data_IF_600597162377
#
_entry.id   IF_600597162377
#
_cell.length_a   1.000
_cell.length_b   1.000
_cell.length_c   1.000
_cell.angle_alpha   90.00
_cell.angle_beta   90.00
_cell.angle_gamma   90.00
#
_symmetry.space_group_name_H-M   'P 1'
#
loop_
_entity.id
_entity.type
_entity.pdbx_description
1 polymer ?
#
# COMPACT_ATOMS: atom_id res chain seq x y z
N UNK A 1 -19.76 -16.89 -15.68
CA UNK A 1 -20.61 -15.14 -14.96
C UNK A 1 -21.07 -16.46 -13.96
N UNK A 2 -20.09 -16.60 -12.78
CA UNK A 2 -20.16 -17.16 -11.59
C UNK A 2 -20.67 -16.36 -10.55
N UNK A 3 -21.28 -15.80 -9.56
CA UNK A 3 -21.72 -14.87 -8.56
C UNK A 3 -20.51 -14.45 -7.85
N UNK A 4 -19.95 -13.22 -8.49
CA UNK A 4 -19.09 -12.94 -7.35
C UNK A 4 -19.50 -11.84 -6.44
N UNK A 5 -19.09 -12.21 -4.98
CA UNK A 5 -19.96 -11.85 -3.74
C UNK A 5 -19.04 -10.87 -4.19
N UNK A 6 -20.05 -9.45 -3.55
CA UNK A 6 -19.74 -8.16 -3.69
C UNK A 6 -19.10 -7.64 -2.65
N UNK A 7 -17.81 -6.92 -2.47
CA UNK A 7 -16.88 -6.46 -1.27
C UNK A 7 -17.83 -5.89 -0.61
N UNK A 8 -17.98 -5.98 1.11
CA UNK A 8 -19.05 -4.76 2.06
C UNK A 8 -19.13 -3.79 1.30
N UNK A 9 -19.90 -3.36 1.35
CA UNK A 9 -19.99 -1.93 0.47
C UNK A 9 -19.85 -0.60 1.80
N UNK A 10 -18.59 -0.38 1.59
CA UNK A 10 -17.89 1.35 2.72
C UNK A 10 -18.54 2.38 2.54
N UNK A 11 -19.33 2.66 4.00
CA UNK A 11 -19.94 3.94 4.11
C UNK A 11 -19.24 5.05 3.42
N UNK A 12 -19.98 5.78 2.55
CA UNK A 12 -19.28 7.05 2.25
C UNK A 12 -18.84 8.17 3.11
N UNK A 13 -17.85 8.33 3.02
CA UNK A 13 -17.48 9.77 4.16
C UNK A 13 -18.35 10.66 3.79
N UNK A 14 -18.83 11.28 5.46
CA UNK A 14 -19.68 11.83 5.56
C UNK A 14 -18.87 13.55 5.98
N UNK A 15 -17.67 13.98 6.14
CA UNK A 15 -17.12 14.90 6.18
C UNK A 15 -15.37 15.23 5.87
N UNK A 16 -14.51 15.72 4.70
CA UNK A 16 -13.04 15.87 4.57
C UNK A 16 -12.54 17.10 5.57
N UNK A 17 -12.10 16.80 6.18
CA UNK A 17 -11.28 17.90 7.29
C UNK A 17 -9.61 17.90 7.01
N UNK A 18 -9.34 19.35 7.48
CA UNK A 18 -7.75 19.30 7.29
C UNK A 18 -7.70 19.40 8.64
N UNK A 19 -6.85 18.05 9.36
CA UNK A 19 -5.99 18.50 10.30
C UNK A 19 -4.59 19.18 10.43
N UNK A 20 -4.35 20.48 11.08
CA UNK A 20 -3.40 20.56 11.50
C UNK A 20 -2.40 20.64 12.15
N UNK A 21 -0.94 19.18 11.34
CA UNK A 21 0.02 18.85 12.01
C UNK A 21 0.26 19.11 13.41
N UNK A 22 -0.20 18.47 14.27
CA UNK A 22 0.28 19.50 15.55
C UNK A 22 2.09 18.64 15.69
N UNK A 23 2.43 19.85 15.82
CA UNK A 23 4.24 19.92 16.21
C UNK A 23 4.13 18.50 17.17
N UNK A 24 4.73 17.16 17.00
CA UNK A 24 4.42 16.40 18.21
C UNK A 24 5.69 16.89 18.73
N UNK A 25 5.61 17.60 19.53
CA UNK A 25 6.53 17.93 20.41
C UNK A 25 6.63 16.98 21.70
N UNK A 26 8.19 16.26 21.39
CA UNK A 26 8.91 15.14 22.25
C UNK A 26 9.10 15.71 23.01
N UNK A 27 7.88 15.86 24.22
CA UNK A 27 8.68 16.30 25.56
C UNK A 27 8.97 14.94 26.35
N UNK A 28 10.36 14.88 25.96
CA UNK A 28 11.08 14.01 27.15
C UNK A 28 10.85 14.13 28.41
N UNK A 29 10.28 13.78 29.13
CA UNK A 29 9.95 14.09 30.42
C UNK A 29 10.79 13.31 31.26
N UNK A 30 12.02 12.69 31.39
CA UNK A 30 13.27 12.61 32.67
C UNK A 30 12.63 12.62 34.06
N UNK A 31 11.43 12.12 34.33
CA UNK A 31 11.64 12.11 35.92
C UNK A 31 12.46 11.04 36.64
N UNK A 32 13.65 12.24 37.69
CA UNK A 32 14.60 11.02 38.13
C UNK A 32 14.25 11.35 39.29
N UNK A 33 13.72 10.43 40.06
CA UNK A 33 13.63 10.26 41.34
C UNK A 33 14.73 9.61 42.45
N UNK A 34 15.34 10.50 42.72
CA UNK A 34 16.61 10.37 43.97
C UNK A 34 15.77 9.33 44.60
N UNK A 35 16.01 8.71 45.49
CA UNK A 35 16.46 8.12 46.75
C UNK A 35 17.49 7.46 46.80
N UNK A 36 18.25 7.50 48.34
CA UNK A 36 19.55 6.92 48.10
C UNK A 36 18.95 5.21 49.42
N UNK A 37 19.84 3.91 48.81
CA UNK A 37 20.03 3.11 49.41
C UNK A 37 19.83 1.56 48.92
N UNK A 38 21.18 1.53 48.46
CA UNK A 38 21.82 -0.09 48.98
C UNK A 38 20.96 -1.16 49.05
N UNK A 39 21.18 -2.53 48.19
CA UNK A 39 22.56 -3.06 48.01
C UNK A 39 22.32 -4.10 46.89
N UNK A 40 23.56 -4.31 46.35
CA UNK A 40 23.47 -5.99 45.54
C UNK A 40 22.81 -6.27 44.47
N UNK A 41 23.15 -6.41 42.78
CA UNK A 41 23.72 -7.40 42.66
C UNK A 41 23.66 -8.75 41.83
N UNK A 42 22.70 -8.97 41.32
CA UNK A 42 22.32 -10.41 40.17
C UNK A 42 20.94 -10.39 39.45
N UNK A 43 20.88 -9.29 38.77
CA UNK A 43 20.02 -9.55 38.08
C UNK A 43 20.44 -9.47 36.27
N UNK A 44 20.73 -11.07 35.97
CA UNK A 44 20.96 -10.94 35.06
C UNK A 44 20.39 -10.22 34.04
N UNK A 45 21.32 -9.36 33.47
CA UNK A 45 20.51 -8.60 32.02
C UNK A 45 19.77 -9.00 31.33
N UNK A 46 19.10 -9.29 31.10
CA UNK A 46 18.43 -10.22 29.46
C UNK A 46 19.10 -9.37 28.37
N UNK A 47 19.50 -10.26 27.30
CA UNK A 47 20.23 -9.53 26.48
C UNK A 47 18.99 -8.36 26.08
N UNK A 48 19.26 -6.97 26.06
CA UNK A 48 18.65 -6.06 25.27
C UNK A 48 18.01 -6.68 23.83
N UNK A 49 16.69 -6.83 24.02
CA UNK A 49 15.97 -7.64 22.60
C UNK A 49 16.21 -6.16 21.83
N UNK A 50 17.07 -6.50 20.89
CA UNK A 50 16.80 -5.41 19.68
C UNK A 50 15.66 -5.40 19.30
N UNK A 51 14.77 -3.81 19.96
CA UNK A 51 13.54 -3.65 19.21
C UNK A 51 13.97 -3.95 17.74
N UNK A 52 13.47 -4.93 17.18
CA UNK A 52 13.21 -5.16 15.85
C UNK A 52 13.14 -3.80 15.33
N UNK A 53 15.04 -3.52 14.33
CA UNK A 53 14.46 -2.39 13.58
C UNK A 53 13.52 -1.89 12.97
N UNK A 54 13.10 -1.01 13.63
CA UNK A 54 11.69 -0.07 12.57
C UNK A 54 12.26 -0.31 10.86
N UNK A 55 11.72 -0.97 10.33
CA UNK A 55 12.43 -0.63 8.53
C UNK A 55 11.96 0.72 8.17
N UNK A 56 12.90 1.75 8.82
CA UNK A 56 12.51 2.99 8.23
C UNK A 56 12.62 2.88 6.72
N UNK A 57 11.15 3.71 6.13
CA UNK A 57 11.91 3.53 4.82
C UNK A 57 12.82 3.97 4.39
N UNK A 58 13.84 3.53 2.88
CA UNK A 58 14.96 3.75 3.03
C UNK A 58 14.86 4.13 1.38
N UNK A 59 14.89 5.78 1.43
CA UNK A 59 15.00 6.37 0.30
C UNK A 59 16.31 6.18 -0.87
N UNK A 60 15.93 5.61 -1.77
CA UNK A 60 17.57 4.75 -2.18
C UNK A 60 17.65 6.26 -2.84
N UNK A 61 19.23 6.63 -2.34
CA UNK A 61 19.25 8.27 -3.26
C UNK A 61 20.14 7.54 -4.76
N UNK A 62 18.98 8.02 -5.59
CA UNK A 62 19.53 7.85 -6.95
C UNK A 62 18.61 6.52 -7.83
N UNK A 63 17.56 6.38 -6.86
CA UNK A 63 16.91 5.15 -7.25
C UNK A 63 17.29 3.70 -7.61
N UNK A 64 16.19 3.09 -7.56
CA UNK A 64 16.94 1.61 -8.31
C UNK A 64 17.24 1.58 -9.66
N UNK A 65 17.64 0.45 -10.18
CA UNK A 65 17.79 0.02 -11.62
C UNK A 65 17.13 -0.99 -12.36
N UNK A 66 16.86 -1.79 -13.56
CA UNK A 66 16.09 -2.84 -13.80
C UNK A 66 16.14 -4.58 -13.32
N UNK A 67 17.61 -4.69 -12.56
CA UNK A 67 18.22 -5.70 -12.64
C UNK A 67 17.47 -6.35 -11.28
N UNK A 68 16.79 -5.81 -10.19
CA UNK A 68 16.32 -6.66 -9.36
C UNK A 68 14.38 -7.18 -9.59
N UNK A 69 13.85 -6.73 -10.99
CA UNK A 69 12.85 -7.21 -11.50
C UNK A 69 12.60 -8.33 -11.44
N UNK A 70 12.00 -9.19 -11.05
CA UNK A 70 11.63 -10.29 -11.40
C UNK A 70 10.12 -10.23 -11.91
N UNK A 71 9.39 -10.68 -12.94
CA UNK A 71 8.02 -10.61 -13.45
C UNK A 71 7.44 -11.60 -12.46
N UNK A 72 7.93 -12.85 -12.18
CA UNK A 72 7.66 -13.87 -11.48
C UNK A 72 7.55 -13.77 -9.87
N UNK A 73 8.69 -13.09 -9.44
CA UNK A 73 8.08 -12.74 -8.14
C UNK A 73 8.51 -11.26 -7.73
N UNK A 74 7.66 -10.33 -7.99
CA UNK A 74 7.85 -8.82 -8.14
C UNK A 74 7.79 -8.61 -6.72
N UNK A 75 7.21 -9.00 -5.65
CA UNK A 75 6.83 -9.14 -4.54
C UNK A 75 6.54 -10.20 -3.59
N UNK A 76 7.63 -10.27 -2.20
CA UNK A 76 7.21 -11.71 -1.79
C UNK A 76 5.61 -11.85 -0.83
N UNK A 77 5.24 -13.13 -0.59
CA UNK A 77 3.66 -13.07 0.10
C UNK A 77 4.63 -12.63 1.33
N UNK A 78 5.47 -12.91 1.84
CA UNK A 78 5.77 -12.05 3.56
C UNK A 78 5.48 -10.52 3.48
N UNK A 79 6.15 -9.61 2.38
CA UNK A 79 6.26 -8.36 2.02
C UNK A 79 5.12 -7.94 2.25
N UNK A 80 4.11 -8.60 1.25
CA UNK A 80 2.99 -8.33 1.21
C UNK A 80 1.57 -7.99 2.17
N UNK A 81 1.83 -9.19 2.89
CA UNK A 81 0.74 -9.29 3.62
C UNK A 81 1.53 -9.79 4.92
N UNK A 82 2.30 -8.77 5.14
CA UNK A 82 2.49 -7.92 6.89
C UNK A 82 1.34 -7.09 7.24
N UNK A 83 0.51 -7.00 7.89
CA UNK A 83 -0.58 -5.85 7.84
C UNK A 83 0.29 -5.17 9.34
N UNK A 84 1.35 -5.66 9.67
CA UNK A 84 1.88 -5.07 10.80
C UNK A 84 3.09 -3.92 10.56
N UNK A 85 3.60 -4.27 9.26
CA UNK A 85 4.74 -3.66 8.90
C UNK A 85 5.21 -2.13 9.34
N UNK A 86 4.19 -1.24 9.70
CA UNK A 86 4.62 0.23 9.64
C UNK A 86 3.15 0.53 10.40
N UNK A 87 3.43 0.78 11.66
CA UNK A 87 2.24 1.72 12.92
C UNK A 87 1.76 2.72 11.94
N UNK A 88 1.01 3.54 12.56
CA UNK A 88 0.16 4.62 12.00
C UNK A 88 1.62 6.25 12.18
N UNK A 89 2.08 5.97 13.33
CA UNK A 89 3.15 7.10 13.47
C UNK A 89 4.09 7.05 12.77
N UNK A 90 4.76 5.83 12.06
CA UNK A 90 5.76 5.75 11.08
C UNK A 90 5.25 5.87 9.70
N UNK A 91 4.04 5.74 9.38
CA UNK A 91 3.21 6.21 7.97
C UNK A 91 3.04 7.32 8.28
N UNK A 92 2.76 8.26 9.11
CA UNK A 92 2.94 9.59 9.47
C UNK A 92 4.06 10.41 9.18
N UNK A 93 4.89 10.43 9.89
CA UNK A 93 6.37 10.43 9.51
C UNK A 93 6.72 10.43 8.19
N UNK A 94 6.53 9.22 7.18
CA UNK A 94 6.34 8.83 6.04
C UNK A 94 5.86 10.13 5.12
N UNK A 95 4.43 10.38 5.16
CA UNK A 95 3.72 11.31 4.72
C UNK A 95 4.23 12.47 4.47
N UNK A 96 4.68 13.23 6.15
CA UNK A 96 5.63 14.16 6.17
C UNK A 96 7.07 14.54 5.58
N UNK A 97 7.24 13.17 5.18
CA UNK A 97 8.99 13.22 4.38
C UNK A 97 8.80 13.73 3.22
N UNK A 98 7.57 12.98 2.64
CA UNK A 98 7.07 13.04 1.03
C UNK A 98 6.83 14.66 0.92
N UNK A 99 5.57 14.69 1.31
CA UNK A 99 5.26 16.41 1.36
C UNK A 99 5.74 17.23 2.59
N UNK A 100 7.18 17.86 1.99
CA UNK A 100 7.12 18.71 3.23
C UNK A 100 6.56 20.08 3.78
N UNK A 101 6.01 20.60 2.50
CA UNK A 101 5.26 21.66 2.42
C UNK A 101 4.02 21.30 1.01
N UNK A 102 2.69 21.56 1.95
CA UNK A 102 1.62 21.57 1.59
C UNK A 102 0.72 22.32 0.52
N UNK A 103 0.60 22.62 -0.31
CA UNK A 103 0.09 23.19 -1.14
C UNK A 103 -1.41 22.94 -1.87
N UNK A 104 -2.19 22.09 -0.94
CA UNK A 104 -3.58 21.90 -1.24
C UNK A 104 -4.55 22.76 -0.77
N UNK A 105 -5.62 23.38 -1.39
CA UNK A 105 -6.47 24.18 -0.78
C UNK A 105 -7.71 23.49 -0.90
N UNK A 106 -8.78 23.14 -1.66
CA UNK A 106 -9.80 22.82 -1.80
C UNK A 106 -9.87 21.20 -0.88
N UNK A 107 -8.63 20.18 -1.12
CA UNK A 107 -8.32 18.58 -0.02
C UNK A 107 -6.78 19.56 0.40
N UNK A 108 -6.65 19.10 1.47
CA UNK A 108 -5.28 19.15 2.23
C UNK A 108 -4.46 18.32 1.43
N UNK A 109 -2.98 18.29 1.26
CA UNK A 109 -2.22 16.98 1.28
C UNK A 109 -2.77 15.77 2.17
N UNK A 110 -1.90 14.59 1.36
CA UNK A 110 -2.47 13.03 2.05
C UNK A 110 -2.14 12.95 3.74
N UNK A 111 -0.55 13.77 3.66
CA UNK A 111 0.05 14.12 5.14
C UNK A 111 -1.03 14.69 6.26
N UNK A 112 -1.72 15.55 6.05
CA UNK A 112 -2.70 16.73 6.14
C UNK A 112 -4.17 16.31 6.37
N UNK A 113 -4.70 14.89 5.80
CA UNK A 113 -6.19 14.49 5.30
C UNK A 113 -6.57 13.83 6.33
N UNK A 114 -7.74 14.08 6.91
CA UNK A 114 -8.50 13.74 7.06
C UNK A 114 -9.69 13.13 7.08
N UNK A 115 -10.71 12.09 7.30
CA UNK A 115 -11.55 12.21 7.09
C UNK A 115 -12.94 11.42 7.91
N UNK A 116 -14.08 11.40 8.32
CA UNK A 116 -14.67 10.24 9.28
C UNK A 116 -15.43 9.13 8.33
N UNK A 117 -14.81 8.17 9.07
CA UNK A 117 -14.80 6.57 8.62
C UNK A 117 -16.28 5.64 9.67
N UNK A 118 -16.32 4.96 8.56
CA UNK A 118 -18.21 4.05 8.82
C UNK A 118 -17.52 2.74 8.84
N UNK A 119 -17.99 2.16 10.13
CA UNK A 119 -18.18 0.39 10.57
C UNK A 119 -18.48 -0.41 9.85
N UNK A 120 -17.25 -1.03 9.06
CA UNK A 120 -16.88 -2.14 8.46
C UNK A 120 -17.42 -3.64 9.07
N UNK A 121 -18.06 -4.71 9.06
CA UNK A 121 -18.16 -6.19 9.59
C UNK A 121 -17.05 -6.62 8.90
N UNK A 122 -16.65 -7.51 9.92
CA UNK A 122 -15.91 -9.05 9.32
C UNK A 122 -16.25 -10.10 7.90
N UNK A 123 -15.47 -10.50 7.55
CA UNK A 123 -15.69 -11.04 6.83
C UNK A 123 -14.76 -12.19 6.46
N UNK A 124 -14.50 -12.86 5.13
CA UNK A 124 -13.42 -13.73 4.82
C UNK A 124 -12.06 -13.41 4.76
N UNK A 125 -12.14 -11.79 4.27
CA UNK A 125 -11.06 -11.08 3.52
C UNK A 125 -10.47 -10.43 4.68
N UNK A 126 -11.55 -9.54 5.52
CA UNK A 126 -10.76 -8.67 6.50
C UNK A 126 -11.28 -8.94 7.82
N UNK A 127 -11.19 -8.49 8.67
CA UNK A 127 -11.62 -8.37 10.22
C UNK A 127 -12.18 -7.06 10.32
N UNK A 128 -13.06 -7.00 10.98
CA UNK A 128 -14.09 -5.88 11.18
C UNK A 128 -13.32 -4.45 11.49
N UNK A 129 -13.64 -3.35 11.08
CA UNK A 129 -13.20 -2.04 10.99
C UNK A 129 -14.11 -0.60 11.88
N UNK A 130 -13.95 -0.54 13.01
CA UNK A 130 -15.08 0.10 13.92
C UNK A 130 -14.01 1.47 13.24
N UNK A 131 -15.51 1.97 13.12
CA UNK A 131 -15.55 3.12 12.52
C UNK A 131 -15.16 4.70 13.40
N UNK A 132 -15.08 5.77 12.82
CA UNK A 132 -14.17 7.05 13.46
C UNK A 132 -14.63 8.47 13.10
N UNK A 133 -14.18 9.24 13.76
CA UNK A 133 -14.45 10.64 13.32
C UNK A 133 -13.17 11.59 13.11
N UNK A 134 -12.83 12.53 12.47
CA UNK A 134 -11.50 13.17 11.65
C UNK A 134 -10.27 12.11 11.73
N UNK A 135 -10.81 10.84 11.18
CA UNK A 135 -9.16 10.12 11.44
C UNK A 135 -8.73 10.29 10.39
N UNK A 136 -7.37 10.26 10.59
CA UNK A 136 -6.34 10.60 9.37
C UNK A 136 -5.69 10.00 8.36
N UNK A 137 -5.43 10.15 7.46
CA UNK A 137 -4.90 9.26 6.01
C UNK A 137 -3.90 7.80 6.56
N UNK A 138 -3.06 8.53 7.71
CA UNK A 138 -2.40 7.81 8.29
C UNK A 138 -2.71 6.65 9.17
N UNK A 139 -3.74 6.93 9.45
CA UNK A 139 -4.85 6.07 10.76
C UNK A 139 -5.37 4.67 9.53
N UNK A 140 -5.88 5.53 8.53
CA UNK A 140 -6.95 5.08 7.91
C UNK A 140 -5.77 3.66 7.61
N UNK A 141 -4.78 4.01 6.68
CA UNK A 141 -3.71 2.75 5.87
C UNK A 141 -3.29 1.77 7.05
N UNK A 142 -3.12 2.26 8.14
CA UNK A 142 -2.66 1.42 9.39
C UNK A 142 -3.67 0.47 9.88
N UNK A 143 -4.80 0.81 10.30
CA UNK A 143 -5.99 -0.07 10.63
C UNK A 143 -6.13 -0.83 9.37
N UNK A 144 -7.00 -0.06 8.34
CA UNK A 144 -6.68 -0.86 7.15
C UNK A 144 -6.13 -1.99 7.07
N UNK A 145 -4.90 -1.86 6.77
CA UNK A 145 -3.76 -3.15 6.75
C UNK A 145 -3.64 -3.89 7.89
N UNK A 146 -3.85 -3.57 9.31
CA UNK A 146 -4.08 -4.11 10.24
C UNK A 146 -5.38 -5.70 10.11
N UNK A 147 -6.65 -4.75 9.51
CA UNK A 147 -7.91 -5.64 9.75
C UNK A 147 -8.19 -6.24 8.34
N UNK A 148 -7.19 -6.57 7.15
CA UNK A 148 -7.09 -6.99 6.06
C UNK A 148 -5.60 -7.82 5.97
N UNK A 149 -4.61 -7.57 6.85
CA UNK A 149 -3.14 -8.36 6.41
C UNK A 149 -3.15 -7.94 5.82
N UNK A 150 -2.93 -6.85 4.89
CA UNK A 150 -2.12 -6.46 4.04
C UNK A 150 -1.13 -4.78 4.13
N UNK A 151 0.20 -4.84 3.91
CA UNK A 151 1.26 -4.16 4.14
C UNK A 151 0.69 -3.05 4.20
N UNK A 152 1.26 -1.79 5.13
CA UNK A 152 1.52 -0.42 4.67
C UNK A 152 1.72 0.21 3.69
N UNK A 153 3.25 -0.39 3.37
CA UNK A 153 4.38 -0.02 2.34
C UNK A 153 3.58 -0.14 0.69
N UNK A 154 2.90 -1.63 0.79
CA UNK A 154 1.78 -1.93 -0.37
C UNK A 154 0.96 -0.48 -0.37
N UNK A 155 0.37 -0.71 0.36
CA UNK A 155 -1.09 0.57 0.39
C UNK A 155 -0.40 1.83 -0.38
N UNK A 156 0.63 2.23 0.72
CA UNK A 156 1.01 3.60 -0.28
C UNK A 156 2.10 3.39 -1.55
N UNK A 157 2.45 2.35 -1.88
CA UNK A 157 2.77 2.21 -2.81
C UNK A 157 1.75 2.18 -4.39
N UNK A 158 -0.23 1.34 -4.04
CA UNK A 158 -0.53 1.62 -4.46
C UNK A 158 -0.96 3.20 -4.89
N UNK A 159 -1.22 3.60 -3.85
CA UNK A 159 -1.69 5.19 -3.59
C UNK A 159 -0.60 6.09 -4.60
N UNK A 160 0.49 6.00 -4.40
CA UNK A 160 1.19 6.76 -5.28
C UNK A 160 0.94 6.15 -7.12
N UNK A 161 1.00 4.64 -7.40
CA UNK A 161 0.94 4.47 -8.77
C UNK A 161 -0.19 4.86 -8.84
N UNK A 162 -1.54 4.55 -8.76
CA UNK A 162 -2.55 4.87 -9.49
C UNK A 162 -3.40 6.68 -9.22
N UNK A 163 -2.58 7.43 -8.39
CA UNK A 163 -3.26 8.42 -8.37
C UNK A 163 -1.81 9.66 -7.96
N UNK A 164 -0.89 9.23 -7.81
CA UNK A 164 0.06 10.10 -7.34
C UNK A 164 0.35 10.93 -6.09
N UNK A 165 -0.66 9.99 -5.72
CA UNK A 165 -1.33 10.63 -4.02
C UNK A 165 -0.13 11.26 -2.85
N UNK A 166 0.43 10.18 -2.87
CA UNK A 166 1.83 10.15 -1.71
C UNK A 166 2.70 11.66 -1.30
N UNK A 167 3.00 11.86 -2.88
CA UNK A 167 3.59 12.78 -3.20
C UNK A 167 3.19 13.90 -3.73
N UNK A 168 1.85 14.04 -3.65
CA UNK A 168 1.49 15.68 -4.37
C UNK A 168 1.08 15.90 -3.24
N UNK A 169 1.55 17.44 -3.34
CA UNK A 169 1.83 18.88 -2.59
C UNK A 169 0.10 19.73 -2.98
N UNK A 170 -0.57 19.36 -4.09
CA UNK A 170 -1.88 19.97 -4.27
C UNK A 170 -2.64 18.80 -5.18
N UNK A 171 -2.93 18.16 -4.34
CA UNK A 171 -3.80 17.52 -4.87
C UNK A 171 -5.34 17.81 -4.79
N UNK A 172 -6.01 17.13 -5.91
CA UNK A 172 -7.19 17.16 -6.12
C UNK A 172 -8.44 16.35 -5.36
N UNK A 173 -9.69 16.50 -5.33
CA UNK A 173 -10.95 15.46 -4.84
C UNK A 173 -11.31 14.73 -4.90
N UNK A 174 -10.82 14.54 -6.37
CA UNK A 174 -10.70 13.07 -7.47
C UNK A 174 -9.71 12.43 -7.12
N UNK A 175 -8.83 12.67 -6.71
CA UNK A 175 -7.88 11.58 -6.12
C UNK A 175 -7.81 11.24 -4.85
N UNK A 176 -8.68 11.77 -3.53
CA UNK A 176 -8.85 11.01 -2.50
C UNK A 176 -9.87 10.22 -2.89
N UNK A 177 -11.23 10.98 -3.85
CA UNK A 177 -12.38 9.67 -4.31
C UNK A 177 -12.30 8.24 -4.69
N UNK A 178 -11.12 8.39 -5.84
CA UNK A 178 -10.90 7.48 -6.37
C UNK A 178 -9.54 6.64 -6.36
N UNK A 179 -8.87 7.16 -4.99
CA UNK A 179 -7.41 6.77 -4.18
C UNK A 179 -6.94 5.85 -5.33
N UNK A 180 -7.14 4.78 -5.09
CA UNK A 180 -6.42 3.28 -5.45
C UNK A 180 -7.03 2.69 -6.59
N UNK A 181 -7.86 3.69 -7.47
CA UNK A 181 -9.00 3.26 -8.68
C UNK A 181 -10.32 1.88 -8.43
N UNK A 182 -10.38 1.30 -7.04
CA UNK A 182 -11.02 0.27 -6.80
C UNK A 182 -12.69 0.87 -7.18
N UNK A 183 -13.18 -0.28 -7.77
CA UNK A 183 -14.88 -0.28 -8.06
C UNK A 183 -14.65 0.88 -9.67
N UNK A 184 -13.62 1.13 -9.75
CA UNK A 184 -13.61 1.84 -11.32
C UNK A 184 -13.05 0.97 -12.50
N UNK A 185 -14.15 0.68 -13.03
CA UNK A 185 -14.12 -0.45 -14.59
C UNK A 185 -13.57 0.66 -15.39
N UNK A 186 -12.72 0.38 -16.33
CA UNK A 186 -12.15 1.01 -17.57
C UNK A 186 -13.83 1.79 -18.82
N UNK A 187 -14.39 0.42 -18.35
CA UNK A 187 -15.93 0.53 -19.33
C UNK A 187 -17.32 0.67 -19.01
N UNK A 188 -17.35 1.51 -17.97
CA UNK A 188 -18.37 2.06 -17.05
C UNK A 188 -17.92 2.96 -15.86
N UNK A 189 -18.82 3.35 -15.28
CA UNK A 189 -18.90 4.80 -14.35
C UNK A 189 -17.96 4.11 -12.93
N UNK A 190 -17.50 4.63 -12.47
CA UNK A 190 -17.15 3.94 -10.97
C UNK A 190 -18.38 3.56 -9.72
N UNK A 191 -17.82 2.40 -9.50
CA UNK A 191 -19.33 2.41 -8.16
C UNK A 191 -18.93 3.50 -6.88
N UNK A 192 -19.81 4.12 -6.80
CA UNK A 192 -20.04 4.81 -5.67
C UNK A 192 -20.20 4.89 -3.88
N UNK A 193 -20.51 2.97 -3.99
CA UNK A 193 -20.16 2.37 -2.86
C UNK A 193 -19.05 2.46 -1.91
N UNK A 194 -18.01 2.51 -3.03
CA UNK A 194 -16.24 2.71 -2.64
C UNK A 194 -15.61 4.14 -2.53
N UNK A 195 -16.89 4.87 -3.05
CA UNK A 195 -16.01 6.46 -2.76
C UNK A 195 -15.60 6.71 -1.53
N UNK A 196 -14.70 8.02 -1.69
CA UNK A 196 -13.96 8.29 -0.44
C UNK A 196 -12.24 7.67 0.33
N UNK A 197 -11.56 8.46 0.43
CA UNK A 197 -10.07 7.61 0.83
C UNK A 197 -10.38 6.29 1.53
N UNK A 198 -11.19 6.24 2.83
CA UNK A 198 -11.45 4.58 3.39
C UNK A 198 -11.69 3.48 2.64
N UNK A 199 -12.90 3.86 1.71
CA UNK A 199 -13.05 3.29 0.76
C UNK A 199 -12.75 2.86 -0.19
N UNK A 200 -11.38 3.40 -0.90
CA UNK A 200 -10.85 3.38 -2.08
C UNK A 200 -9.92 1.95 -1.22
N UNK A 201 -8.90 2.78 -0.03
CA UNK A 201 -7.84 1.81 0.65
C UNK A 201 -8.61 0.38 1.27
N UNK A 202 -9.90 0.61 1.68
CA UNK A 202 -10.06 -1.08 2.19
C UNK A 202 -10.50 -1.80 0.97
N UNK A 203 -11.15 -1.35 -0.14
CA UNK A 203 -11.34 -1.89 -1.35
C UNK A 203 -10.28 -2.77 -1.81
N UNK A 204 -8.97 -2.03 -1.82
CA UNK A 204 -7.65 -2.31 -2.63
C UNK A 204 -7.47 -3.41 -1.32
N UNK A 205 -7.36 -2.92 -0.52
CA UNK A 205 -6.87 -4.86 0.57
C UNK A 205 -7.80 -5.80 0.93
N UNK A 206 -8.91 -5.55 0.66
CA UNK A 206 -9.87 -6.85 0.25
C UNK A 206 -10.06 -7.28 -0.79
N UNK A 207 -9.69 -6.55 -1.63
CA UNK A 207 -9.58 -6.94 -3.18
C UNK A 207 -8.01 -8.07 -3.09
N UNK A 208 -6.98 -7.83 -2.64
CA UNK A 208 -6.04 -8.07 -2.52
C UNK A 208 -6.13 -9.67 -1.41
N UNK A 209 -6.63 -10.00 -0.26
CA UNK A 209 -7.40 -10.50 0.04
C UNK A 209 -7.97 -11.50 -0.70
N UNK A 210 -9.09 -11.27 -1.31
CA UNK A 210 -10.02 -11.95 -2.25
C UNK A 210 -8.79 -12.47 -3.33
N UNK A 211 -8.15 -12.08 -3.78
CA UNK A 211 -7.08 -12.55 -5.08
C UNK A 211 -6.49 -14.13 -4.37
N UNK A 212 -5.83 -14.36 -2.98
CA UNK A 212 -5.29 -15.11 -2.52
C UNK A 212 -6.12 -16.19 -1.94
N UNK A 213 -7.42 -15.52 -1.76
CA UNK A 213 -8.43 -16.80 -1.35
C UNK A 213 -8.45 -17.78 -2.60
N UNK A 214 -8.04 -19.12 -2.83
CA UNK A 214 -8.68 -20.36 -3.44
C UNK A 214 -9.52 -20.78 -3.41
N UNK A 215 -10.76 -20.32 -2.71
CA UNK A 215 -12.35 -20.65 -3.15
C UNK A 215 -12.37 -19.34 -4.32
N UNK A 216 -11.80 -17.81 -4.56
CA UNK A 216 -11.94 -16.92 -5.06
C UNK A 216 -12.11 -17.55 -6.95
N UNK A 217 -12.80 -16.64 -7.65
CA UNK A 217 -12.87 -16.53 -9.22
C UNK A 217 -11.44 -16.71 -9.61
N UNK A 218 -10.52 -16.24 -9.27
CA UNK A 218 -9.23 -15.48 -9.69
C UNK A 218 -8.65 -16.83 -9.60
N UNK A 219 -8.23 -17.93 -10.65
CA UNK A 219 -7.60 -18.81 -10.97
C UNK A 219 -6.77 -18.78 -12.63
N UNK A 220 -6.75 -17.52 -12.67
CA UNK A 220 -6.09 -17.43 -14.80
C UNK A 220 -4.56 -17.03 -14.28
N UNK A 221 -3.60 -17.09 -13.22
CA UNK A 221 -2.48 -16.91 -12.87
C UNK A 221 -2.09 -17.83 -11.71
N UNK A 222 -2.47 -19.06 -12.00
CA UNK A 222 -1.84 -19.63 -10.91
C UNK A 222 -0.32 -20.28 -10.43
N UNK A 223 -0.40 -19.69 -9.02
CA UNK A 223 1.01 -19.66 -8.21
C UNK A 223 1.74 -21.12 -8.44
N UNK A 224 2.81 -21.15 -9.18
CA UNK A 224 3.82 -21.88 -9.18
C UNK A 224 4.08 -22.70 -10.38
N UNK A 225 3.27 -22.18 -11.67
CA UNK A 225 2.87 -22.49 -12.75
C UNK A 225 3.57 -21.35 -13.66
N UNK A 226 3.62 -21.48 -15.06
CA UNK A 226 4.09 -20.94 -15.98
C UNK A 226 2.92 -20.13 -16.65
N UNK A 227 2.19 -19.11 -16.73
CA UNK A 227 1.77 -18.36 -17.59
C UNK A 227 2.25 -17.37 -18.49
N UNK A 228 1.46 -17.57 -19.73
CA UNK A 228 2.00 -16.55 -20.70
C UNK A 228 1.15 -15.11 -20.48
N UNK A 229 1.49 -14.09 -20.05
CA UNK A 229 1.36 -12.87 -20.07
C UNK A 229 1.70 -11.49 -21.30
N UNK A 230 0.40 -10.99 -21.07
CA UNK A 230 0.80 -10.43 -22.06
C UNK A 230 1.48 -8.64 -21.77
N UNK A 231 2.25 -8.32 -22.90
CA UNK A 231 3.10 -6.28 -22.50
C UNK A 231 2.29 -5.60 -22.86
N UNK A 232 0.94 -5.82 -23.41
CA UNK A 232 -0.26 -4.61 -23.53
C UNK A 232 -1.37 -5.08 -23.78
N UNK A 233 -2.54 -4.37 -23.35
CA UNK A 233 -3.98 -4.92 -24.14
C UNK A 233 -3.74 -5.28 -26.19
N UNK A 234 -2.97 -4.51 -26.12
CA UNK A 234 -2.85 -4.73 -27.84
C UNK A 234 -2.09 -6.15 -27.86
N UNK A 235 -2.80 -7.44 -28.50
CA UNK A 235 -2.52 -8.70 -28.62
C UNK A 235 -1.46 -8.77 -29.25
N UNK A 236 -1.17 -8.01 -30.62
CA UNK A 236 0.08 -7.90 -31.59
C UNK A 236 1.27 -7.62 -31.05
N UNK A 237 1.49 -6.93 -29.74
CA UNK A 237 2.75 -6.67 -29.12
C UNK A 237 3.14 -8.14 -28.56
N UNK A 238 2.15 -8.95 -28.14
CA UNK A 238 2.72 -10.67 -27.74
C UNK A 238 2.34 -11.10 -26.33
N UNK A 239 3.03 -12.06 -26.07
CA UNK A 239 3.09 -12.43 -24.84
C UNK A 239 4.72 -13.18 -24.32
N UNK A 240 5.12 -13.13 -23.13
CA UNK A 240 6.30 -13.84 -22.73
C UNK A 240 5.49 -15.04 -21.28
N UNK A 241 6.45 -15.93 -21.34
CA UNK A 241 6.00 -16.77 -20.46
C UNK A 241 6.66 -16.35 -18.82
N UNK A 242 5.54 -16.04 -17.93
CA UNK A 242 5.97 -15.85 -16.43
C UNK A 242 5.82 -16.70 -15.43
N UNK A 243 6.62 -17.07 -14.74
CA UNK A 243 6.41 -18.25 -13.62
C UNK A 243 5.91 -17.29 -12.31
N UNK A 244 4.81 -17.80 -12.17
CA UNK A 244 4.15 -17.12 -11.03
C UNK A 244 5.02 -17.21 -9.73
N UNK A 245 5.55 -17.06 -8.37
CA UNK A 245 6.12 -17.72 -7.74
C UNK A 245 5.31 -17.63 -6.61
N UNK A 246 4.40 -16.65 -6.32
CA UNK A 246 3.51 -16.59 -5.01
C UNK A 246 2.17 -15.83 -5.26
N UNK A 247 1.62 -15.54 -4.22
CA UNK A 247 0.00 -15.13 -4.33
C UNK A 247 -0.10 -13.83 -4.48
N UNK A 248 0.73 -12.77 -4.09
CA UNK A 248 1.34 -11.20 -4.00
C UNK A 248 1.17 -10.65 -5.36
N UNK A 249 2.00 -11.61 -6.19
CA UNK A 249 2.92 -11.49 -7.61
C UNK A 249 1.44 -12.18 -8.62
N UNK A 250 0.90 -12.80 -7.83
CA UNK A 250 -0.29 -13.31 -8.98
C UNK A 250 -1.76 -12.09 -8.91
N UNK A 251 -1.87 -11.60 -7.49
CA UNK A 251 -2.90 -10.57 -7.14
C UNK A 251 -2.03 -9.18 -8.01
N UNK A 252 -1.30 -8.83 -8.18
CA UNK A 252 -0.45 -7.65 -8.87
C UNK A 252 -0.75 -8.09 -9.99
N UNK A 253 -0.77 -8.99 -11.09
CA UNK A 253 -1.05 -9.16 -12.51
C UNK A 253 -2.74 -9.71 -12.33
N UNK A 254 -3.57 -9.98 -11.31
CA UNK A 254 -4.99 -9.42 -11.79
C UNK A 254 -5.45 -8.33 -11.47
N UNK A 255 -4.28 -6.97 -10.39
CA UNK A 255 -4.90 -5.86 -10.59
C UNK A 255 -4.39 -5.23 -12.07
N UNK A 256 -3.23 -5.70 -12.72
CA UNK A 256 -2.45 -5.19 -14.11
C UNK A 256 -1.99 -6.05 -14.38
N UNK A 257 -3.09 -6.40 -15.37
CA UNK A 257 -2.65 -7.88 -16.05
C UNK A 257 -1.76 -7.59 -17.33
N UNK A 258 -0.26 -7.28 -17.07
CA UNK A 258 0.33 -6.71 -18.30
C UNK A 258 2.25 -6.96 -17.44
N UNK A 259 2.63 -7.59 -18.22
CA UNK A 259 4.34 -7.60 -17.62
C UNK A 259 4.97 -6.31 -18.37
N UNK A 260 5.99 -6.09 -17.82
CA UNK A 260 6.83 -4.72 -18.61
C UNK A 260 7.18 -5.77 -19.79
N UNK A 261 7.66 -4.79 -20.87
CA UNK A 261 8.33 -5.07 -21.85
C UNK A 261 9.53 -4.69 -21.43
N UNK A 262 11.02 -5.25 -22.44
CA UNK A 262 12.36 -4.54 -22.47
C UNK A 262 12.34 -3.00 -22.74
N UNK A 263 11.90 -2.43 -23.27
CA UNK A 263 11.92 -0.68 -23.56
C UNK A 263 11.01 -0.23 -22.53
N UNK A 264 10.40 -1.13 -21.74
CA UNK A 264 9.67 -0.04 -20.03
C UNK A 264 10.74 -0.93 -19.05
N UNK A 265 11.38 -1.69 -19.08
CA UNK A 265 12.53 -1.94 -18.10
C UNK A 265 13.75 -1.07 -18.71
N UNK A 266 14.22 -1.21 -19.91
CA UNK A 266 15.59 0.08 -19.91
C UNK A 266 15.41 1.40 -19.46
N UNK A 267 13.82 1.80 -19.76
CA UNK A 267 14.06 3.42 -18.86
C UNK A 267 12.99 3.23 -17.72
N UNK A 268 13.20 2.61 -16.69
CA UNK A 268 12.18 2.57 -15.24
C UNK A 268 11.56 3.88 -15.08
N UNK A 269 12.55 5.10 -15.55
CA UNK A 269 11.47 6.62 -15.20
C UNK A 269 11.42 7.15 -16.19
N UNK A 270 11.01 7.21 -17.40
CA UNK A 270 11.25 7.21 -18.65
C UNK A 270 9.71 6.53 -19.24
N UNK A 271 9.54 6.94 -20.68
CA UNK A 271 8.84 6.22 -21.45
C UNK A 271 9.16 4.71 -22.06
N UNK A 272 8.69 3.74 -22.30
CA UNK A 272 9.26 2.95 -23.52
C UNK A 272 8.42 3.06 -24.65
N UNK A 273 7.85 2.15 -25.17
CA UNK A 273 7.60 1.54 -26.74
C UNK A 273 5.97 1.96 -26.40
N UNK A 274 5.31 1.67 -27.65
CA UNK A 274 4.09 1.33 -28.10
C UNK A 274 2.94 0.12 -26.72
N UNK A 275 4.12 -1.09 -27.16
CA UNK A 275 3.78 -2.40 -26.28
C UNK A 275 4.87 -2.28 -24.58
N UNK A 276 4.68 -1.17 -24.03
CA UNK A 276 5.44 -1.57 -22.66
C UNK A 276 3.91 -1.11 -22.15
N UNK A 277 4.04 -1.70 -21.06
CA UNK A 277 3.13 -1.65 -19.80
C UNK A 277 3.93 -1.48 -18.55
N UNK A 278 3.12 -0.49 -17.97
CA UNK A 278 4.25 0.54 -16.38
C UNK A 278 3.38 -0.52 -15.05
N UNK A 279 1.96 -0.81 -15.12
CA UNK A 279 1.61 -1.49 -13.90
C UNK A 279 2.67 -1.75 -13.18
N UNK A 280 3.13 -3.29 -12.96
CA UNK A 280 3.56 -3.39 -12.56
C UNK A 280 5.04 -3.48 -12.27
N UNK A 281 5.64 -3.04 -13.26
CA UNK A 281 6.90 -2.11 -12.89
C UNK A 281 6.98 -0.94 -12.15
N UNK A 282 5.68 0.01 -12.40
CA UNK A 282 6.05 1.06 -11.44
C UNK A 282 5.79 0.82 -10.06
N UNK A 283 4.99 -0.31 -9.81
CA UNK A 283 5.06 -1.20 -8.30
C UNK A 283 5.86 -0.87 -7.55
N UNK A 284 6.22 -2.07 -8.21
CA UNK A 284 8.23 -2.73 -8.14
C UNK A 284 9.01 -1.62 -7.60
N UNK A 285 9.32 -0.62 -8.78
CA UNK A 285 10.02 0.40 -9.09
C UNK A 285 9.40 1.57 -7.71
N UNK A 286 8.65 1.40 -7.20
CA UNK A 286 7.97 2.45 -6.17
C UNK A 286 8.34 2.45 -4.96
N UNK A 287 7.98 0.73 -4.58
CA UNK A 287 8.17 -0.02 -3.61
C UNK A 287 9.61 0.20 -3.44
N UNK A 288 10.30 -0.49 -4.13
CA UNK A 288 11.44 -0.68 -4.22
C UNK A 288 12.51 0.75 -3.90
N UNK A 289 11.83 1.90 -4.29
CA UNK A 289 12.57 2.96 -4.12
C UNK A 289 12.37 3.38 -2.87
N UNK A 290 11.30 2.99 -2.10
CA UNK A 290 11.07 3.79 -0.63
C UNK A 290 11.14 2.78 0.43
N UNK A 291 10.94 1.33 0.48
CA UNK A 291 11.24 0.37 1.43
C UNK A 291 12.18 -0.53 1.00
N UNK A 292 12.79 -0.45 0.03
CA UNK A 292 14.00 -1.56 0.00
C UNK A 292 13.47 -2.46 -1.10
N UNK A 293 14.21 -3.94 -1.15
CA UNK A 293 13.68 -5.48 -1.46
C UNK A 293 12.74 -5.85 -1.21
N UNK A 294 11.35 -5.78 -2.20
CA UNK A 294 10.17 -6.40 -2.27
C UNK A 294 10.36 -7.82 -1.80
N UNK A 295 11.24 -8.80 -1.97
CA UNK A 295 11.33 -10.03 -1.24
C UNK A 295 12.04 -10.06 0.02
N UNK A 296 12.48 -8.85 0.29
CA UNK A 296 13.63 -9.07 1.94
C UNK A 296 12.60 -9.39 2.89
N UNK A 297 11.40 -10.58 2.68
CA UNK A 297 10.95 -11.19 4.34
C UNK A 297 12.07 -11.68 5.20
N UNK A 298 11.95 -11.54 5.90
CA UNK A 298 12.89 -12.21 7.44
C UNK A 298 12.94 -13.82 7.45
#
# INVERSE_FOLDING_TARGET
>A
MSSADPSPAVPSPSVIRRRRGGAAALAALAVVLLLPGATDLGAAAAPATEVPSIRMWTDLAGGVDGSGFDPGDIVSDEVFFDGDALGPLTIQAFLNARVPSCAGTDVPCLRDYAEDTGDVAADEQCAAVAGGQDVSAAEIIAFVAGACDVSPAVLLTLLQKEQSLVTDSAPSERQFRSATGYGCPDTADCDSDYFGFFGQVYGAAWQFQRYRNPESSFDWYPVGETSEIQYSPDAACGTAPVRIENAATAGLYYYTPYQPNAAAMDDLYGSGDACSAYGNRNFWRIFSNWFGDPRAGE
#
